data_IF_713429382731
#
_entry.id   IF_713429382731
#
_cell.length_a   1.000
_cell.length_b   1.000
_cell.length_c   1.000
_cell.angle_alpha   90.00
_cell.angle_beta   90.00
_cell.angle_gamma   90.00
#
_symmetry.space_group_name_H-M   'P 1'
#
loop_
_entity.id
_entity.type
_entity.pdbx_description
1 polymer ?
#
# COMPACT_ATOMS: atom_id res chain seq x y z
N UNK A 1 -5.43 3.97 -13.71
CA UNK A 1 -4.27 4.47 -12.51
C UNK A 1 -3.21 4.54 -12.22
N UNK A 2 -2.16 5.15 -12.49
CA UNK A 2 -0.78 5.38 -11.40
C UNK A 2 -0.21 5.46 -10.49
N UNK A 3 0.03 5.64 -8.94
CA UNK A 3 0.30 6.03 -7.84
C UNK A 3 1.50 5.60 -7.48
N UNK A 4 2.14 6.35 -7.19
CA UNK A 4 3.87 6.36 -6.25
C UNK A 4 3.43 5.66 -4.99
N UNK A 5 3.88 4.87 -4.07
CA UNK A 5 4.32 4.20 -2.63
C UNK A 5 5.62 4.38 -2.54
N UNK A 6 5.35 4.37 -1.42
CA UNK A 6 6.88 4.61 -0.47
C UNK A 6 6.80 2.63 0.15
N UNK A 7 7.42 2.21 -0.01
CA UNK A 7 7.73 0.39 0.66
C UNK A 7 9.25 0.32 0.99
N UNK A 8 8.74 0.07 2.32
CA UNK A 8 9.70 -0.28 3.38
C UNK A 8 10.14 -1.71 3.98
N UNK A 9 10.89 -2.83 4.05
CA UNK A 9 11.38 -3.78 5.00
C UNK A 9 11.95 -3.38 6.13
N UNK A 10 10.64 -4.16 7.10
CA UNK A 10 11.32 -3.99 8.59
C UNK A 10 11.48 -5.18 8.72
N UNK A 11 12.31 -5.55 9.10
CA UNK A 11 12.30 -7.17 9.74
C UNK A 11 11.68 -8.10 9.15
N UNK A 12 10.75 -8.76 9.14
CA UNK A 12 9.54 -9.20 8.55
C UNK A 12 8.70 -9.17 8.18
N UNK A 13 8.58 -8.09 7.87
CA UNK A 13 7.45 -7.24 7.43
C UNK A 13 7.76 -6.28 5.95
N UNK A 14 7.20 -6.09 5.49
CA UNK A 14 6.85 -4.96 4.31
C UNK A 14 5.68 -4.38 4.74
N UNK A 15 6.03 -2.65 4.58
CA UNK A 15 5.52 -1.33 5.26
C UNK A 15 5.23 -0.70 3.97
N UNK A 16 3.94 -0.25 3.61
CA UNK A 16 3.95 0.87 2.42
C UNK A 16 2.94 1.85 2.46
N UNK A 17 2.78 2.78 1.60
CA UNK A 17 2.14 3.81 1.82
C UNK A 17 1.61 4.73 0.13
N UNK A 18 0.83 5.27 0.24
CA UNK A 18 0.10 5.72 -1.16
C UNK A 18 1.02 6.89 -1.26
N UNK A 19 1.57 8.00 -1.44
CA UNK A 19 2.05 9.63 -1.95
C UNK A 19 0.96 10.08 -2.16
N UNK A 20 0.71 9.87 -3.15
CA UNK A 20 -0.76 10.15 -3.84
C UNK A 20 -2.00 10.42 -3.67
N UNK A 21 -1.93 9.29 -2.56
CA UNK A 21 -3.30 9.27 -1.81
C UNK A 21 -3.21 8.62 -0.47
N UNK A 22 -2.91 9.88 0.14
CA UNK A 22 -2.98 9.92 1.86
C UNK A 22 -3.89 9.20 2.93
N UNK A 23 -3.41 8.82 3.76
CA UNK A 23 -4.55 7.40 4.41
C UNK A 23 -4.49 6.15 3.57
N UNK A 24 -4.28 5.60 2.43
CA UNK A 24 -3.97 4.48 1.84
C UNK A 24 -2.92 3.72 2.47
N UNK A 25 -2.85 2.80 3.52
CA UNK A 25 -1.61 2.42 4.19
C UNK A 25 -1.77 0.80 4.13
N UNK A 26 -0.32 -0.30 4.13
CA UNK A 26 -0.70 -1.40 4.19
C UNK A 26 0.47 -2.05 5.26
N UNK A 27 0.65 -3.33 5.74
CA UNK A 27 1.54 -3.96 6.02
C UNK A 27 1.28 -5.44 5.99
N UNK A 28 2.33 -6.20 5.35
CA UNK A 28 2.05 -7.46 4.79
C UNK A 28 3.92 -8.27 5.25
N UNK A 29 3.52 -9.42 4.91
CA UNK A 29 4.62 -10.21 5.13
C UNK A 29 5.08 -10.70 4.09
N UNK A 30 5.27 -10.55 2.73
CA UNK A 30 5.68 -10.45 1.32
C UNK A 30 5.15 -8.87 0.74
N UNK A 31 5.93 -8.70 -0.01
CA UNK A 31 6.25 -7.27 -1.02
C UNK A 31 4.87 -7.37 -1.57
N UNK A 32 4.78 -8.89 -2.63
CA UNK A 32 3.49 -8.86 -3.41
C UNK A 32 1.90 -8.58 -2.51
N UNK A 33 2.03 -9.33 -1.89
CA UNK A 33 0.85 -9.12 -0.58
C UNK A 33 0.66 -7.38 -0.24
N UNK A 34 1.67 -6.65 -0.03
CA UNK A 34 1.73 -5.00 0.53
C UNK A 34 1.08 -4.89 -1.10
N UNK A 35 1.33 -4.87 -2.05
CA UNK A 35 0.78 -4.16 -2.99
C UNK A 35 -0.45 -4.34 -3.56
N UNK A 36 -0.93 -5.58 -3.50
CA UNK A 36 -2.32 -6.34 -3.53
C UNK A 36 -3.09 -5.35 -2.43
N UNK A 37 -2.79 -5.18 -0.87
CA UNK A 37 -3.50 -4.22 -0.25
C UNK A 37 -3.30 -3.21 -0.32
N UNK A 38 -2.38 -2.42 -0.72
CA UNK A 38 -2.39 -0.80 -1.18
C UNK A 38 -2.85 -0.63 -2.19
N UNK A 39 -3.09 -1.77 -3.21
CA UNK A 39 -4.43 -1.44 -4.60
C UNK A 39 -5.70 -1.55 -4.20
N UNK A 40 -6.11 -2.35 -3.55
CA UNK A 40 -7.15 -2.44 -2.45
C UNK A 40 -7.79 -1.63 -2.08
N UNK A 41 -6.66 -1.05 -1.06
CA UNK A 41 -7.33 0.43 -0.04
C UNK A 41 -7.50 1.26 -1.21
N UNK A 42 -6.49 1.77 -1.90
CA UNK A 42 -6.86 2.54 -3.38
C UNK A 42 -8.15 2.24 -3.73
N UNK A 43 -8.56 0.98 -4.13
CA UNK A 43 -9.81 1.03 -4.98
C UNK A 43 -10.82 1.31 -4.07
N UNK A 44 -11.12 1.02 -2.63
CA UNK A 44 -11.59 1.15 -1.50
C UNK A 44 -12.21 2.97 -1.40
N UNK A 45 -10.91 3.73 -1.00
CA UNK A 45 -11.08 5.03 -0.70
C UNK A 45 -11.47 5.89 -2.18
N UNK A 46 -11.77 5.75 -3.14
CA UNK A 46 -11.72 6.02 -4.34
C UNK A 46 -13.45 6.07 -4.58
N UNK A 47 -13.72 4.56 -3.95
CA UNK A 47 -15.10 4.49 -4.57
C UNK A 47 -16.02 4.73 -3.39
N UNK A 48 -15.81 5.44 -1.99
CA UNK A 48 -16.54 6.64 -1.66
C UNK A 48 -16.67 7.97 -1.50
#
# INVERSE_FOLDING_TARGET
MKYRAIIKKSDDWWIGWLIDLPGVNAQEKTRQKLIESLKSGAIEMLLT
#
